data_IF_849037543744
#
_entry.id   IF_849037543744
#
_cell.length_a   1.000
_cell.length_b   1.000
_cell.length_c   1.000
_cell.angle_alpha   90.00
_cell.angle_beta   90.00
_cell.angle_gamma   90.00
#
_symmetry.space_group_name_H-M   'P 1'
#
loop_
_entity.id
_entity.type
_entity.pdbx_description
1 polymer ?
#
# COMPACT_ATOMS: atom_id res chain seq x y z
N UNK A 1 12.05 -2.64 21.15
CA UNK A 1 12.05 -2.13 20.07
C UNK A 1 12.71 -1.42 19.31
N UNK A 2 13.53 -1.31 17.88
CA UNK A 2 14.65 -1.19 17.51
C UNK A 2 14.72 0.44 17.60
N UNK A 3 13.79 1.13 17.48
CA UNK A 3 13.88 2.43 16.67
C UNK A 3 12.87 3.82 18.38
N UNK A 4 12.55 2.88 19.00
CA UNK A 4 11.75 3.76 19.86
C UNK A 4 10.41 4.02 19.62
N UNK A 5 9.73 3.84 18.18
CA UNK A 5 8.65 4.08 18.03
C UNK A 5 7.83 3.15 18.79
N UNK A 6 6.39 4.12 19.16
CA UNK A 6 5.19 3.27 19.78
C UNK A 6 4.91 1.94 18.91
N UNK A 7 4.24 1.19 19.68
CA UNK A 7 3.77 0.30 18.51
C UNK A 7 2.58 0.09 19.01
N UNK A 8 1.36 0.32 17.91
CA UNK A 8 -0.43 0.16 17.99
C UNK A 8 -0.57 -0.78 17.51
N UNK A 9 -1.69 -2.02 18.04
CA UNK A 9 -2.18 -3.18 16.58
C UNK A 9 -3.26 -3.22 16.73
N UNK A 10 -3.69 -2.13 16.24
CA UNK A 10 -5.44 -1.85 16.25
C UNK A 10 -6.28 -2.92 15.43
N UNK A 11 -7.10 -3.66 15.88
CA UNK A 11 -7.83 -4.45 15.42
C UNK A 11 -8.85 -4.35 14.61
N UNK A 12 -9.53 -3.23 15.14
CA UNK A 12 -10.96 -2.84 15.09
C UNK A 12 -10.59 -0.72 14.02
N UNK A 13 -12.07 -0.56 13.14
CA UNK A 13 -11.50 0.99 12.66
C UNK A 13 -11.69 2.08 14.32
N UNK A 14 -12.23 2.15 14.97
CA UNK A 14 -12.22 2.86 16.08
C UNK A 14 -10.78 3.14 17.02
N UNK A 15 -10.62 2.07 17.05
CA UNK A 15 -9.15 1.87 17.85
C UNK A 15 -8.09 2.77 16.93
N UNK A 16 -8.49 2.24 14.95
CA UNK A 16 -7.67 3.31 14.29
C UNK A 16 -7.86 4.48 14.63
N UNK A 17 -9.18 4.90 14.41
CA UNK A 17 -9.49 6.47 14.63
C UNK A 17 -9.00 7.37 15.57
N UNK A 18 -8.84 6.47 17.26
CA UNK A 18 -7.75 7.44 18.30
C UNK A 18 -6.43 7.68 17.69
N UNK A 19 -5.66 6.67 17.12
CA UNK A 19 -4.40 6.78 16.72
C UNK A 19 -3.94 7.69 15.86
N UNK A 20 -4.94 7.73 14.57
CA UNK A 20 -4.61 9.07 13.31
C UNK A 20 -5.28 10.57 13.66
N UNK A 21 -6.12 10.39 14.64
CA UNK A 21 -6.54 11.69 15.18
C UNK A 21 -5.57 13.06 15.15
N UNK A 22 -4.66 12.25 15.65
CA UNK A 22 -3.28 12.91 15.97
C UNK A 22 -1.98 12.68 14.59
N UNK A 23 -2.31 12.54 13.85
CA UNK A 23 -1.28 12.44 12.68
C UNK A 23 -1.93 13.67 11.36
N UNK A 24 -0.94 14.00 10.90
CA UNK A 24 -0.95 14.93 9.62
C UNK A 24 -1.07 13.43 8.10
N UNK A 25 -0.54 12.69 8.40
CA UNK A 25 -0.30 11.69 7.45
C UNK A 25 -0.51 10.22 7.66
N UNK A 26 -0.91 9.74 7.14
CA UNK A 26 -0.85 8.11 7.32
C UNK A 26 -0.38 7.17 5.83
N UNK A 27 1.23 6.61 6.42
CA UNK A 27 1.68 6.09 5.56
C UNK A 27 0.84 4.64 6.02
N UNK A 28 0.86 3.53 4.71
CA UNK A 28 0.84 1.82 5.15
C UNK A 28 1.33 1.62 4.03
N UNK A 29 1.89 0.46 4.36
CA UNK A 29 2.66 -0.78 3.52
C UNK A 29 1.93 -2.46 3.59
N UNK A 30 0.94 -2.79 2.83
CA UNK A 30 0.94 -4.38 3.37
C UNK A 30 -0.31 -4.20 4.33
N UNK A 31 -1.28 -2.89 4.81
CA UNK A 31 -1.84 -3.15 6.02
C UNK A 31 -3.30 -3.79 5.67
N UNK A 32 -3.21 -4.95 6.50
CA UNK A 32 -4.61 -5.56 5.90
C UNK A 32 -5.66 -5.22 6.42
N UNK A 33 -6.18 -4.11 7.27
CA UNK A 33 -7.50 -3.78 7.66
C UNK A 33 -7.78 -2.94 6.56
N UNK A 34 -9.24 -2.90 6.03
CA UNK A 34 -9.59 -2.21 5.90
C UNK A 34 -10.31 -0.98 6.00
N UNK A 35 -9.99 0.00 5.88
CA UNK A 35 -11.07 1.19 6.80
C UNK A 35 -12.08 2.34 5.64
N UNK A 36 -12.53 2.56 6.42
CA UNK A 36 -14.20 3.31 6.02
C UNK A 36 -13.48 4.50 6.28
N UNK A 37 -14.18 5.08 4.93
CA UNK A 37 -13.90 6.38 4.19
C UNK A 37 -13.74 7.40 5.46
N UNK A 38 -14.20 7.55 6.38
CA UNK A 38 -14.55 8.93 7.06
C UNK A 38 -13.07 8.51 8.02
N UNK A 39 -12.44 7.54 8.22
CA UNK A 39 -11.14 7.33 8.92
C UNK A 39 -10.03 7.93 8.03
N UNK A 40 -10.63 7.48 6.44
CA UNK A 40 -9.73 7.54 5.40
C UNK A 40 -9.49 9.68 5.48
N UNK A 41 -10.35 10.07 6.42
CA UNK A 41 -10.68 11.74 6.13
C UNK A 41 -9.84 12.25 7.14
N UNK A 42 -9.33 11.54 8.55
CA UNK A 42 -8.97 11.90 9.45
C UNK A 42 -7.72 12.71 9.17
N UNK A 43 -7.11 12.18 8.82
CA UNK A 43 -5.28 13.11 8.60
C UNK A 43 -5.57 14.10 8.00
N UNK A 44 -4.92 15.03 8.12
CA UNK A 44 -4.72 16.54 7.45
C UNK A 44 -4.57 15.94 5.61
N UNK A 45 -3.92 15.17 5.60
CA UNK A 45 -3.21 15.08 3.92
C UNK A 45 -4.03 13.57 3.33
N UNK A 46 -4.91 12.84 4.79
CA UNK A 46 -5.53 11.37 4.48
C UNK A 46 -4.24 10.29 4.34
N UNK A 47 -4.72 9.55 3.59
CA UNK A 47 -3.90 8.01 3.75
C UNK A 47 -2.56 7.85 2.30
N UNK A 48 -1.45 7.06 2.17
CA UNK A 48 -1.12 6.97 1.30
C UNK A 48 -0.20 5.31 1.47
N UNK A 49 -0.35 4.87 0.91
CA UNK A 49 0.01 3.47 0.31
C UNK A 49 0.79 3.35 -0.72
N UNK A 50 1.77 2.65 -0.32
CA UNK A 50 2.77 2.04 -1.40
C UNK A 50 2.46 0.23 -1.57
N UNK A 51 2.22 0.77 -2.73
CA UNK A 51 1.40 -0.97 -3.77
C UNK A 51 2.85 -1.71 -4.94
N UNK A 52 2.65 -2.86 -4.41
CA UNK A 52 3.86 -3.39 -5.41
C UNK A 52 3.39 -3.76 -7.17
N UNK A 53 2.92 -2.94 -7.50
CA UNK A 53 2.87 -3.18 -9.15
C UNK A 53 3.13 -1.59 -9.82
N UNK A 54 2.64 -1.34 -10.96
CA UNK A 54 2.22 -0.23 -11.65
C UNK A 54 1.10 -0.05 -11.74
N UNK A 55 0.37 0.36 -10.87
CA UNK A 55 -0.93 1.16 -10.94
C UNK A 55 -1.26 2.08 -12.09
N UNK A 56 -2.50 1.54 -12.67
CA UNK A 56 -3.62 0.75 -12.45
C UNK A 56 -3.61 -0.56 -12.36
N UNK A 57 -3.25 -1.25 -12.90
CA UNK A 57 -2.39 -2.84 -13.15
C UNK A 57 -2.23 -3.41 -12.15
N UNK A 58 -3.30 -4.75 -11.67
CA UNK A 58 -2.80 -5.56 -10.61
C UNK A 58 -3.03 -4.91 -9.22
N UNK A 59 -4.56 -4.11 -9.23
CA UNK A 59 -4.89 -3.67 -8.15
C UNK A 59 -5.53 -4.99 -7.53
N UNK A 60 -5.43 -4.80 -5.61
CA UNK A 60 -5.36 -5.69 -5.24
C UNK A 60 -4.25 -6.65 -4.18
N UNK A 61 -5.08 -7.85 -3.45
CA UNK A 61 -4.03 -8.22 -2.76
C UNK A 61 -2.16 -9.35 -3.15
N UNK A 62 -2.90 -9.51 -4.46
CA UNK A 62 -1.36 -10.55 -4.67
C UNK A 62 -0.82 -9.47 -6.18
N UNK A 63 -0.10 -8.44 -6.27
CA UNK A 63 0.18 -7.57 -7.45
C UNK A 63 1.89 -8.67 -8.11
N UNK A 64 2.55 -8.71 -7.09
CA UNK A 64 3.50 -9.72 -7.85
C UNK A 64 3.51 -10.97 -8.16
N UNK A 65 2.88 -11.86 -7.61
CA UNK A 65 2.35 -12.99 -7.49
C UNK A 65 1.72 -12.88 -9.48
N UNK A 66 0.84 -12.13 -9.32
CA UNK A 66 -0.13 -11.94 -10.98
C UNK A 66 0.59 -11.32 -12.04
N UNK A 67 1.29 -9.94 -11.69
CA UNK A 67 2.48 -9.72 -12.38
C UNK A 67 3.33 -11.31 -13.34
N UNK A 68 4.29 -11.78 -12.37
CA UNK A 68 5.19 -13.09 -12.90
C UNK A 68 4.08 -14.28 -13.07
N UNK A 69 2.68 -14.19 -12.60
CA UNK A 69 1.95 -15.66 -13.34
C UNK A 69 1.40 -15.05 -15.29
N UNK A 70 0.95 -13.82 -15.20
CA UNK A 70 1.07 -13.20 -16.36
C UNK A 70 2.06 -12.97 -17.64
N UNK A 71 3.13 -13.36 -16.94
CA UNK A 71 4.51 -13.12 -17.63
C UNK A 71 4.56 -11.72 -17.98
N UNK A 72 4.55 -10.63 -17.39
CA UNK A 72 4.88 -9.39 -17.44
C UNK A 72 6.31 -9.39 -17.41
N UNK A 73 6.88 -8.98 -18.15
CA UNK A 73 8.62 -8.58 -17.97
C UNK A 73 8.51 -7.13 -17.49
N UNK A 74 7.90 -6.51 -16.80
CA UNK A 74 8.01 -5.56 -16.24
C UNK A 74 6.95 -5.15 -15.23
N UNK A 75 7.62 -4.65 -14.04
CA UNK A 75 6.37 -4.18 -12.32
C UNK A 75 6.67 -3.14 -12.03
N UNK A 76 6.50 -3.32 -10.95
CA UNK A 76 7.37 -1.83 -9.89
C UNK A 76 6.54 -1.73 -8.80
N UNK A 77 7.11 -0.75 -8.32
CA UNK A 77 5.88 0.35 -7.15
C UNK A 77 5.39 1.32 -7.38
N UNK A 78 4.16 1.67 -6.77
CA UNK A 78 3.09 2.94 -7.16
C UNK A 78 2.71 3.94 -5.70
N UNK A 79 3.06 4.71 -5.42
CA UNK A 79 2.73 5.53 -4.18
C UNK A 79 1.00 6.42 -4.81
N UNK A 80 0.40 6.27 -4.34
CA UNK A 80 -0.90 6.84 -4.50
C UNK A 80 -1.65 7.22 -3.44
N UNK A 81 -2.16 7.93 -2.80
CA UNK A 81 -4.00 7.91 -2.26
C UNK A 81 -4.73 7.22 -2.09
N UNK A 82 -4.99 6.71 -0.97
CA UNK A 82 -6.04 5.68 -0.79
C UNK A 82 -7.42 6.62 -0.76
N UNK A 83 -8.63 5.76 -1.50
CA UNK A 83 -9.96 6.21 -1.44
C UNK A 83 -10.80 4.81 -0.92
N UNK A 84 -12.18 5.65 -1.16
CA UNK A 84 -13.09 4.41 -1.31
C UNK A 84 -12.80 2.98 -1.86
N UNK A 85 -12.27 3.27 -2.71
CA UNK A 85 -11.84 1.83 -3.39
C UNK A 85 -11.02 1.26 -3.61
N UNK A 86 -10.61 0.46 -4.26
CA UNK A 86 -9.23 -0.64 -3.68
C UNK A 86 -8.94 -0.54 -4.84
N UNK A 87 -7.27 0.29 -4.41
CA UNK A 87 -6.51 0.78 -5.08
C UNK A 87 -6.55 1.80 -6.33
N UNK A 88 -7.92 2.66 -6.30
CA UNK A 88 -7.77 3.33 -7.07
C UNK A 88 -7.76 4.96 -7.12
N UNK A 89 -7.02 4.94 -5.93
CA UNK A 89 -7.09 6.62 -5.90
C UNK A 89 -5.92 7.54 -6.11
N UNK A 90 -5.98 8.74 -6.57
CA UNK A 90 -4.86 9.17 -7.55
C UNK A 90 -3.17 8.93 -6.86
N UNK A 91 -3.01 8.68 -7.85
CA UNK A 91 -0.99 8.21 -8.12
C UNK A 91 -0.39 9.77 -7.78
N UNK A 92 0.75 9.43 -7.34
CA UNK A 92 1.52 10.28 -6.50
C UNK A 92 3.01 10.28 -7.48
N UNK A 93 3.60 9.11 -7.42
CA UNK A 93 4.68 8.56 -8.12
C UNK A 93 4.55 6.91 -8.10
N UNK A 94 5.36 6.52 -9.57
CA UNK A 94 5.56 4.90 -10.03
C UNK A 94 7.17 4.89 -9.93
N UNK A 95 7.74 3.83 -9.70
CA UNK A 95 9.01 3.38 -10.23
C UNK A 95 8.98 1.92 -10.40
N UNK A 96 9.31 1.67 -11.64
CA UNK A 96 9.39 0.82 -12.36
C UNK A 96 10.96 0.65 -12.61
N UNK A 97 10.65 -1.46 -12.67
CA UNK A 97 11.89 -1.94 -13.59
C UNK A 97 11.35 -3.44 -13.43
N UNK A 98 12.46 -4.14 -14.51
CA UNK A 98 12.61 -5.13 -15.55
C UNK A 98 12.53 -6.50 -14.59
N UNK A 99 11.28 -7.47 -15.14
CA UNK A 99 11.46 -8.80 -14.34
C UNK A 99 12.18 -10.01 -15.16
N UNK A 100 13.56 -10.15 -14.76
CA UNK A 100 14.42 -11.09 -15.19
C UNK A 100 13.29 -12.42 -15.32
N UNK A 101 13.81 -13.25 -16.55
CA UNK A 101 13.41 -14.48 -16.61
C UNK A 101 13.86 -15.61 -15.73
N UNK A 102 14.43 -15.00 -14.56
CA UNK A 102 14.57 -16.21 -13.34
C UNK A 102 14.46 -15.57 -12.08
N UNK A 103 13.63 -14.66 -12.08
CA UNK A 103 13.21 -13.98 -11.36
C UNK A 103 12.24 -14.58 -10.63
N UNK A 104 11.51 -14.53 -8.91
CA UNK A 104 10.27 -15.34 -8.41
C UNK A 104 10.15 -14.29 -7.51
N UNK A 105 8.92 -14.81 -6.74
CA UNK A 105 8.03 -13.84 -6.02
C UNK A 105 9.02 -12.83 -5.00
N UNK A 106 10.36 -13.80 -4.43
CA UNK A 106 11.09 -13.30 -3.21
C UNK A 106 12.12 -12.36 -3.71
N UNK A 107 12.34 -12.42 -4.98
CA UNK A 107 13.31 -11.54 -5.52
C UNK A 107 12.43 -10.19 -5.82
N UNK A 108 11.64 -10.43 -6.27
CA UNK A 108 10.67 -8.90 -6.53
C UNK A 108 9.97 -8.16 -5.44
N UNK A 109 10.20 -9.17 -3.89
CA UNK A 109 9.85 -8.01 -2.86
C UNK A 109 10.67 -8.22 -2.06
N UNK A 110 12.03 -8.30 -2.28
CA UNK A 110 13.09 -8.20 -1.41
C UNK A 110 13.82 -6.29 -1.33
#
# INVERSE_FOLDING_TARGET
>A
MANSVPVHKPVAADEMEALVNQCDLVVTIGFGLLLPEYILKIPKFGFINLHFSLLPRWRGAAPVQRALEAGDTRTGVTVFKLDKGMDTGPIYSSLAFDIESTMNTADLLA
#
